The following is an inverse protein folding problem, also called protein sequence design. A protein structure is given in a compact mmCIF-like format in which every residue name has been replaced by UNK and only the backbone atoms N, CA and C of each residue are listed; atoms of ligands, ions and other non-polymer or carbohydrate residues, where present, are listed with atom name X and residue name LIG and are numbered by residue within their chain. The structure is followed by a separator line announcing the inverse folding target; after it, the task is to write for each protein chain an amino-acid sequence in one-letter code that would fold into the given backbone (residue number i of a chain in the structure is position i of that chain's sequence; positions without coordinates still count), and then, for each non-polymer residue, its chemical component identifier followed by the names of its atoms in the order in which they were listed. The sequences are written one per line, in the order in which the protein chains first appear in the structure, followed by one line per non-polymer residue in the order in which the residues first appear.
data_IF_616437868905
#
_entry.id   IF_616437868905
#
_cell.length_a   1.000
_cell.length_b   1.000
_cell.length_c   1.000
_cell.angle_alpha   90.00
_cell.angle_beta   90.00
_cell.angle_gamma   90.00
#
_symmetry.space_group_name_H-M   'P 1'
#
loop_
_entity.id
_entity.type
_entity.pdbx_description
1 polymer ?
#
# COMPACT_ATOMS: atom_id res chain seq x y z
N UNK A 1 -20.88 -11.98 15.24
CA UNK A 1 -20.94 -10.18 14.98
C UNK A 1 -19.07 -9.95 15.27
N UNK A 2 -19.05 -9.89 15.94
CA UNK A 2 -17.16 -9.07 16.61
C UNK A 2 -16.11 -9.56 16.06
N UNK A 3 -16.25 -10.82 15.22
CA UNK A 3 -14.96 -11.29 14.45
C UNK A 3 -15.58 -10.78 13.26
N UNK A 4 -15.79 -10.50 12.36
CA UNK A 4 -16.16 -9.78 11.25
C UNK A 4 -15.37 -8.65 11.29
N UNK A 5 -15.85 -8.07 12.85
CA UNK A 5 -14.91 -6.45 13.09
C UNK A 5 -13.52 -6.75 12.78
N UNK A 6 -13.35 -7.34 13.62
CA UNK A 6 -11.78 -8.42 13.71
C UNK A 6 -11.27 -8.41 12.89
N UNK A 7 -11.57 -9.44 11.68
CA UNK A 7 -11.48 -9.49 10.76
C UNK A 7 -11.23 -8.54 9.73
N UNK A 8 -12.30 -7.56 9.54
CA UNK A 8 -11.86 -6.18 8.83
C UNK A 8 -10.67 -4.97 9.18
N UNK A 9 -10.93 -5.11 10.53
CA UNK A 9 -9.63 -4.24 11.57
C UNK A 9 -8.17 -4.84 11.03
N UNK A 10 -8.40 -6.58 11.24
CA UNK A 10 -6.49 -6.74 11.03
C UNK A 10 -6.27 -6.91 9.38
N UNK A 11 -7.34 -7.04 8.51
CA UNK A 11 -7.24 -7.25 6.72
C UNK A 11 -6.94 -5.22 6.50
N UNK A 12 -7.64 -4.16 6.82
CA UNK A 12 -7.31 -2.98 7.24
C UNK A 12 -5.67 -2.53 7.73
N UNK A 13 -5.36 -3.48 8.64
CA UNK A 13 -4.28 -2.74 9.66
C UNK A 13 -3.34 -2.99 8.68
N UNK A 14 -3.15 -4.32 8.33
CA UNK A 14 -2.33 -4.81 6.86
C UNK A 14 -2.13 -4.23 5.93
N UNK A 15 -3.01 -3.99 5.59
CA UNK A 15 -3.10 -2.80 3.99
C UNK A 15 -2.61 -1.73 4.47
N UNK A 16 -2.65 -0.95 5.72
CA UNK A 16 -2.21 0.55 6.32
C UNK A 16 -0.70 0.19 6.69
N UNK A 17 -0.05 -1.03 6.99
CA UNK A 17 1.08 -1.31 7.29
C UNK A 17 1.88 -1.14 5.53
N UNK A 18 1.23 -1.80 5.11
CA UNK A 18 1.85 -2.19 3.48
C UNK A 18 1.75 -0.98 2.77
N UNK A 19 1.19 0.07 2.95
CA UNK A 19 0.77 1.70 2.25
C UNK A 19 1.87 2.38 3.09
N UNK A 20 1.99 2.19 4.27
CA UNK A 20 3.34 3.12 4.97
C UNK A 20 4.63 2.60 4.83
N UNK A 21 4.74 1.47 4.32
CA UNK A 21 6.11 1.16 3.75
C UNK A 21 6.52 0.88 2.32
N UNK A 22 5.73 1.31 1.74
CA UNK A 22 5.12 1.29 -0.17
C UNK A 22 5.55 3.15 0.35
N UNK A 23 5.33 4.13 1.44
CA UNK A 23 5.80 5.70 1.45
C UNK A 23 6.85 5.72 1.65
N UNK A 24 7.26 4.86 2.84
CA UNK A 24 8.80 4.96 3.22
C UNK A 24 9.87 4.79 2.11
N UNK A 25 9.35 3.49 1.37
CA UNK A 25 10.62 3.17 0.17
C UNK A 25 10.30 4.26 -0.97
N UNK A 26 9.66 5.07 -1.33
CA UNK A 26 9.47 6.63 -2.30
C UNK A 26 10.03 7.20 -1.43
N UNK A 27 10.27 7.51 -0.80
CA UNK A 27 10.75 8.57 0.53
C UNK A 27 12.23 8.47 0.01
N UNK A 28 12.63 7.23 0.75
CA UNK A 28 14.23 7.10 0.64
C UNK A 28 14.84 7.08 -0.98
N UNK A 29 13.89 6.43 -1.96
CA UNK A 29 14.22 6.41 -2.98
C UNK A 29 14.43 8.44 -3.85
N UNK A 30 13.61 8.92 -3.27
CA UNK A 30 13.82 10.44 -3.79
C UNK A 30 14.67 11.14 -2.85
N UNK A 31 15.14 10.66 -1.81
CA UNK A 31 16.36 10.87 -0.99
C UNK A 31 17.78 10.89 -2.08
N UNK A 32 17.69 9.75 -2.20
CA UNK A 32 18.86 9.03 -3.17
C UNK A 32 18.74 9.96 -4.79
N UNK A 33 17.80 10.48 -5.20
CA UNK A 33 17.42 10.75 -6.42
C UNK A 33 17.38 12.66 -6.65
N UNK A 34 17.72 13.10 -4.66
CA UNK A 34 17.97 14.47 -4.64
C UNK A 34 16.83 15.27 -5.39
N UNK A 35 15.96 14.28 -5.19
CA UNK A 35 14.46 15.00 -5.79
C UNK A 35 13.86 16.31 -4.50
N UNK A 36 13.05 17.20 -5.15
CA UNK A 36 12.63 18.37 -4.17
C UNK A 36 11.39 17.91 -3.31
N UNK A 37 10.52 17.28 -4.37
CA UNK A 37 9.01 16.98 -3.83
C UNK A 37 8.83 15.87 -3.12
N UNK A 38 9.41 15.68 -1.69
CA UNK A 38 9.71 14.12 -1.25
C UNK A 38 8.05 13.53 -0.64
N UNK A 39 6.71 14.73 -0.80
CA UNK A 39 5.96 14.03 0.20
C UNK A 39 5.01 13.96 -1.27
N UNK A 40 5.03 13.59 -2.96
CA UNK A 40 4.43 13.13 -4.13
C UNK A 40 5.11 11.78 -3.53
N UNK A 41 4.11 11.06 -4.27
CA UNK A 41 4.31 9.02 -4.37
C UNK A 41 4.76 8.90 -5.64
N UNK A 42 4.60 10.06 -6.60
CA UNK A 42 5.14 9.93 -8.42
C UNK A 42 6.84 9.48 -7.95
N UNK A 43 7.37 8.42 -8.76
CA UNK A 43 9.05 8.32 -8.84
C UNK A 43 9.38 8.05 -10.08
N UNK A 44 8.55 8.86 -10.68
CA UNK A 44 9.25 8.78 -12.43
C UNK A 44 10.37 9.89 -12.79
N UNK A 45 10.21 10.92 -11.85
CA UNK A 45 11.43 12.09 -12.40
C UNK A 45 12.44 10.64 -11.59
N UNK A 46 12.50 10.18 -10.52
CA UNK A 46 13.93 8.94 -9.76
C UNK A 46 14.54 8.69 -11.03
N UNK A 47 13.70 8.40 -12.10
CA UNK A 47 14.09 7.41 -13.18
C UNK A 47 14.67 8.13 -14.24
N UNK A 48 14.62 9.71 -14.75
CA UNK A 48 15.18 10.57 -15.30
C UNK A 48 16.62 10.36 -14.60
N UNK A 49 16.74 10.87 -13.18
CA UNK A 49 17.69 10.91 -12.89
C UNK A 49 18.87 10.42 -12.82
N UNK A 50 18.42 8.37 -11.95
CA UNK A 50 19.29 7.36 -12.45
C UNK A 50 19.52 7.30 -13.90
N UNK A 51 19.00 7.84 -14.61
CA UNK A 51 19.35 7.26 -16.37
C UNK A 51 19.90 8.39 -16.93
N UNK A 52 20.82 9.17 -15.92
CA UNK A 52 21.91 10.54 -15.98
C UNK A 52 23.15 9.40 -15.67
N UNK A 53 23.20 8.69 -15.31
CA UNK A 53 24.32 8.01 -15.21
C UNK A 53 24.40 6.68 -16.28
N UNK A 54 26.30 7.52 -16.85
CA UNK A 54 26.46 7.09 -18.21
C UNK A 54 26.92 5.83 -18.17
N UNK A 55 27.10 5.09 -17.01
CA UNK A 55 28.04 3.78 -17.05
C UNK A 55 26.85 2.58 -16.51
N UNK A 56 25.44 2.64 -16.75
CA UNK A 56 24.31 1.97 -16.86
C UNK A 56 23.16 2.19 -17.79
N UNK A 57 22.98 0.90 -18.14
CA UNK A 57 21.27 1.29 -19.46
C UNK A 57 20.29 1.23 -18.31
N UNK A 58 19.66 1.91 -17.66
CA UNK A 58 18.67 1.87 -17.17
C UNK A 58 17.07 1.83 -17.89
N UNK A 59 16.43 0.58 -17.27
CA UNK A 59 14.97 0.54 -17.72
C UNK A 59 14.12 -0.16 -16.46
N UNK A 60 13.00 0.16 -17.09
CA UNK A 60 11.83 -0.23 -16.09
C UNK A 60 10.99 -1.32 -16.70
N UNK A 61 11.07 -2.70 -16.24
CA UNK A 61 10.10 -3.60 -16.47
C UNK A 61 9.02 -3.74 -15.66
N UNK A 62 7.62 -3.71 -16.30
CA UNK A 62 6.73 -3.46 -15.80
C UNK A 62 5.83 -4.68 -16.07
N UNK A 63 5.15 -5.39 -14.69
CA UNK A 63 3.92 -6.59 -14.86
C UNK A 63 3.21 -6.27 -14.39
N UNK A 64 2.16 -5.24 -14.81
CA UNK A 64 0.84 -5.36 -13.50
C UNK A 64 1.45 -4.45 -12.36
N UNK A 65 1.39 -4.63 -11.33
CA UNK A 65 1.53 -3.99 -9.84
C UNK A 65 3.26 -4.42 -9.48
N UNK A 66 4.14 -5.32 -10.55
CA UNK A 66 4.96 -6.02 -10.64
C UNK A 66 5.73 -5.11 -11.14
N UNK A 67 6.91 -4.55 -10.58
CA UNK A 67 7.28 -3.80 -11.34
C UNK A 67 9.21 -3.77 -10.66
N UNK A 68 10.17 -3.57 -11.70
CA UNK A 68 11.80 -3.80 -11.41
C UNK A 68 12.72 -2.83 -12.09
N UNK A 69 13.73 -1.99 -11.55
CA UNK A 69 14.39 -1.46 -12.34
C UNK A 69 15.72 -2.52 -12.71
N UNK A 70 16.22 -2.12 -13.58
CA UNK A 70 16.79 -3.31 -14.70
C UNK A 70 18.05 -2.18 -15.21
N UNK A 71 19.07 -2.75 -15.00
CA UNK A 71 20.60 -1.91 -14.73
C UNK A 71 21.65 -2.51 -15.33
N UNK A 72 21.62 -2.53 -16.83
CA UNK A 72 22.26 -2.97 -17.70
C UNK A 72 23.75 -2.32 -17.70
N UNK A 73 25.41 -2.67 -17.68
CA UNK A 73 26.46 -2.14 -17.79
C UNK A 73 26.77 -1.48 -19.30
N UNK A 74 27.04 -0.22 -19.74
CA UNK A 74 27.38 0.19 -20.80
C UNK A 74 28.71 -0.80 -21.58
N UNK A 75 28.91 -1.52 -21.69
CA UNK A 75 30.66 -1.70 -21.93
C UNK A 75 30.73 -2.76 -23.62
N UNK A 76 31.48 -2.20 -23.99
CA UNK A 76 31.78 -3.65 -25.38
C UNK A 76 31.14 -5.26 -24.86
N UNK A 77 30.61 -5.52 -26.22
CA UNK A 77 30.00 -6.89 -25.91
C UNK A 77 31.33 -7.53 -25.84
N UNK A 78 31.29 -8.82 -24.78
CA UNK A 78 32.03 -9.86 -24.55
C UNK A 78 33.17 -9.24 -23.50
N UNK A 79 33.43 -8.86 -23.04
CA UNK A 79 34.40 -8.41 -21.72
C UNK A 79 33.86 -7.61 -20.78
N UNK A 80 33.20 -8.02 -19.57
CA UNK A 80 33.01 -7.71 -18.51
C UNK A 80 32.45 -8.80 -17.36
N UNK A 81 33.63 -9.36 -16.42
CA UNK A 81 33.05 -9.78 -15.34
C UNK A 81 31.69 -8.81 -14.46
N UNK A 82 31.03 -9.69 -14.40
CA UNK A 82 29.84 -9.19 -13.53
C UNK A 82 30.30 -7.69 -12.18
N UNK A 83 30.92 -6.54 -12.50
CA UNK A 83 31.55 -6.12 -11.65
C UNK A 83 30.30 -4.99 -11.06
N UNK A 84 30.25 -5.76 -9.39
CA UNK A 84 29.31 -5.84 -8.56
C UNK A 84 28.66 -4.27 -8.81
N UNK A 85 27.32 -4.02 -8.94
CA UNK A 85 26.53 -2.77 -8.58
C UNK A 85 27.10 -1.54 -8.03
N UNK A 86 27.46 -0.42 -8.37
CA UNK A 86 27.84 0.63 -7.55
C UNK A 86 26.89 0.65 -6.53
N UNK A 87 27.62 0.74 -4.97
CA UNK A 87 26.39 0.70 -3.91
C UNK A 87 24.96 1.88 -3.88
N UNK A 88 25.17 3.08 -4.46
CA UNK A 88 24.14 3.53 -4.32
C UNK A 88 22.92 3.53 -5.28
N UNK A 89 23.39 2.38 -6.47
CA UNK A 89 22.63 1.84 -7.52
C UNK A 89 21.99 0.55 -7.37
N UNK A 90 21.93 -0.25 -6.24
CA UNK A 90 21.73 -1.36 -5.26
C UNK A 90 21.02 -1.26 -4.36
N UNK A 91 21.36 -0.27 -3.95
CA UNK A 91 20.25 0.85 -3.09
C UNK A 91 19.05 0.94 -3.65
N UNK A 92 19.41 1.84 -4.87
CA UNK A 92 18.12 2.05 -5.51
C UNK A 92 17.20 1.30 -5.62
N UNK A 93 17.70 -0.04 -6.97
CA UNK A 93 17.20 -1.34 -6.94
C UNK A 93 16.50 -1.63 -6.23
N UNK A 94 17.14 -1.72 -4.64
CA UNK A 94 15.99 -2.77 -3.52
C UNK A 94 15.18 -1.68 -2.83
N UNK A 95 15.40 -0.52 -3.18
CA UNK A 95 13.88 0.70 -3.32
C UNK A 95 12.82 0.35 -3.58
N UNK A 96 13.33 0.05 -5.21
CA UNK A 96 12.16 -0.24 -6.15
C UNK A 96 11.78 -1.35 -5.98
N UNK A 97 12.24 -2.61 -5.76
CA UNK A 97 11.84 -3.88 -5.00
C UNK A 97 10.60 -3.54 -3.74
N UNK A 98 10.92 -2.49 -3.10
CA UNK A 98 10.54 -2.57 -2.12
C UNK A 98 8.94 -1.80 -2.32
N UNK A 99 8.96 -0.95 -3.16
CA UNK A 99 8.09 0.04 -4.21
C UNK A 99 7.11 -0.65 -4.37
N UNK A 100 7.82 -1.82 -5.41
CA UNK A 100 6.71 -2.80 -6.23
C UNK A 100 6.12 -3.76 -5.22
N UNK A 101 6.75 -4.14 -4.08
CA UNK A 101 6.56 -5.36 -3.37
C UNK A 101 5.37 -4.92 -2.38
N UNK A 102 5.08 -3.86 -2.13
CA UNK A 102 4.73 -3.23 -1.18
C UNK A 102 3.57 -2.52 -1.83
N UNK A 103 3.40 -2.04 -2.82
CA UNK A 103 2.45 -1.11 -3.97
C UNK A 103 1.49 -2.70 -4.29
N UNK A 104 1.66 -3.28 -4.60
CA UNK A 104 1.25 -5.10 -4.88
C UNK A 104 0.55 -5.55 -3.50
N UNK A 105 1.11 -5.27 -2.52
CA UNK A 105 0.16 -5.80 -1.54
C UNK A 105 -0.45 -4.75 -0.59
N UNK A 106 -0.39 -3.37 -0.88
CA UNK A 106 -1.57 -2.67 -0.76
C UNK A 106 -2.88 -3.11 -1.20
N UNK A 107 -2.99 -3.27 -2.99
CA UNK A 107 -3.50 -3.05 -3.81
C UNK A 107 -4.49 -5.02 -3.16
N UNK A 108 -3.41 -5.65 -3.22
CA UNK A 108 -4.10 -7.13 -2.87
C UNK A 108 -5.16 -7.26 -2.14
N UNK A 109 -4.55 -6.51 -1.07
CA UNK A 109 -6.35 -6.77 0.41
C UNK A 109 -7.08 -5.94 0.06
N UNK A 110 -7.29 -5.03 -0.81
CA UNK A 110 -8.03 -3.94 -1.28
C UNK A 110 -9.86 -4.28 -1.56
N UNK A 111 -9.09 -5.86 -2.34
CA UNK A 111 -10.89 -6.48 -2.89
C UNK A 111 -11.34 -7.07 -1.87
N UNK A 112 -10.45 -8.13 -1.03
CA UNK A 112 -11.60 -8.75 0.42
C UNK A 112 -12.18 -7.75 1.19
N UNK A 113 -10.73 -7.01 1.94
CA UNK A 113 -11.15 -5.57 2.66
C UNK A 113 -12.95 -4.96 2.11
N UNK A 114 -12.93 -4.85 0.94
CA UNK A 114 -13.80 -3.95 0.53
C UNK A 114 -14.98 -4.89 0.25
N UNK A 115 -15.04 -6.23 0.11
CA UNK A 115 -16.13 -6.67 0.32
C UNK A 115 -16.54 -6.95 1.85
N UNK A 116 -15.80 -7.18 2.68
CA UNK A 116 -16.12 -7.34 4.26
C UNK A 116 -16.76 -6.11 4.53
N UNK A 117 -16.05 -4.96 4.33
CA UNK A 117 -16.76 -3.74 4.85
C UNK A 117 -18.34 -3.17 3.85
N UNK A 118 -18.42 -3.66 2.52
CA UNK A 118 -19.87 -3.72 2.48
C UNK A 118 -20.78 -4.79 2.62
N UNK A 119 -20.35 -5.51 3.28
CA UNK A 119 -20.76 -6.34 3.81
C UNK A 119 -21.57 -6.06 5.32
N UNK A 120 -20.59 -5.12 6.16
CA UNK A 120 -20.76 -4.73 7.11
C UNK A 120 -21.91 -3.50 7.22
N UNK A 121 -21.37 -2.67 6.16
CA UNK A 121 -22.28 -1.86 5.68
C UNK A 121 -24.08 -1.74 5.75
N UNK A 122 -23.87 -3.20 4.99
CA UNK A 122 -25.42 -3.10 4.50
C UNK A 122 -26.09 -3.95 5.52
N UNK A 123 -25.26 -4.66 6.48
CA UNK A 123 -26.20 -5.84 7.13
C UNK A 123 -26.65 -4.64 8.66
N UNK A 124 -25.98 -3.31 8.49
CA UNK A 124 -26.35 -2.63 9.90
C UNK A 124 -27.55 -2.67 10.63
N UNK A 125 -29.07 -2.61 10.01
CA UNK A 125 -30.01 -2.24 10.37
C UNK A 125 -30.57 -4.22 11.70
N UNK A 126 -29.75 -5.11 10.58
CA UNK A 126 -29.96 -6.38 11.25
C UNK A 126 -28.61 -6.86 12.09
N UNK A 127 -27.83 -6.02 12.22
CA UNK A 127 -26.73 -5.94 13.32
C UNK A 127 -26.99 -5.18 14.23
N UNK A 128 -28.24 -4.18 14.19
CA UNK A 128 -29.14 -4.06 15.30
C UNK A 128 -30.29 -4.19 15.91
N UNK A 129 -30.83 -4.85 15.59
CA UNK A 129 -31.55 -5.80 15.63
C UNK A 129 -30.84 -7.20 16.69
N UNK A 130 -29.93 -7.97 15.99
CA UNK A 130 -29.15 -9.01 16.71
C UNK A 130 -28.51 -7.93 18.16
N UNK A 131 -27.79 -6.81 18.33
CA UNK A 131 -27.91 -6.47 19.49
C UNK A 131 -28.65 -6.15 20.47
N UNK A 132 -29.74 -5.93 20.16
CA UNK A 132 -30.97 -5.44 21.14
C UNK A 132 -31.52 -7.10 21.69
N UNK A 133 -31.40 -7.69 20.80
CA UNK A 133 -31.64 -8.82 21.23
C UNK A 133 -30.88 -10.24 21.73
N UNK A 134 -28.98 -9.51 21.81
CA UNK A 134 -28.34 -9.61 23.04
C UNK A 134 -28.37 -9.31 24.01
N UNK A 135 -28.62 -7.84 24.35
CA UNK A 135 -28.65 -7.10 25.70
C UNK A 135 -29.31 -7.93 27.08
N UNK A 136 -29.59 -8.28 27.89
CA UNK A 136 -30.06 -9.07 28.98
C UNK A 136 -31.02 -7.26 29.66
N UNK A 137 -30.24 -6.28 30.06
CA UNK A 137 -30.78 -5.04 30.33
C UNK A 137 -31.00 -4.06 29.36
N UNK A 138 -31.83 -2.87 29.74
CA UNK A 138 -31.61 -1.86 28.66
C UNK A 138 -30.68 -0.99 28.79
N UNK A 139 -30.15 -0.97 29.64
CA UNK A 139 -28.76 0.10 29.34
C UNK A 139 -27.59 -0.81 29.18
N UNK A 140 -27.49 -2.42 29.45
CA UNK A 140 -26.45 -2.87 27.98
C UNK A 140 -27.26 -2.52 26.81
N UNK A 141 -28.21 -2.80 26.42
CA UNK A 141 -28.90 -2.87 24.80
C UNK A 141 -28.18 -1.29 24.31
N UNK A 142 -28.39 0.00 25.50
CA UNK A 142 -27.45 1.03 25.35
C UNK A 142 -26.42 0.98 25.36
N UNK A 143 -25.44 0.81 26.00
CA UNK A 143 -23.84 0.02 25.68
C UNK A 143 -23.72 -0.16 24.69
N UNK A 144 -24.40 -1.39 24.20
CA UNK A 144 -24.07 -2.32 23.03
C UNK A 144 -24.47 -1.49 21.05
N UNK A 145 -25.31 -0.57 21.32
CA UNK A 145 -26.16 0.09 20.14
C UNK A 145 -24.87 1.29 20.47
N UNK A 146 -24.26 2.01 21.41
CA UNK A 146 -23.21 2.96 21.17
C UNK A 146 -22.05 2.66 20.52
N UNK A 147 -21.56 1.14 20.90
CA UNK A 147 -20.18 0.54 20.28
C UNK A 147 -21.00 0.40 18.82
N UNK A 148 -21.64 -0.06 18.68
CA UNK A 148 -22.13 -0.86 17.57
C UNK A 148 -22.14 0.86 16.48
N UNK A 149 -22.84 1.65 16.89
CA UNK A 149 -22.49 3.20 16.04
C UNK A 149 -21.19 3.54 16.00
N UNK A 150 -19.97 3.60 16.59
CA UNK A 150 -18.96 3.83 16.84
C UNK A 150 -18.37 2.62 16.12
N UNK A 151 -18.21 1.41 16.00
CA UNK A 151 -18.08 0.40 14.81
C UNK A 151 -18.74 0.71 13.51
N UNK A 152 -19.21 1.13 12.92
CA UNK A 152 -19.98 1.59 11.58
C UNK A 152 -19.24 2.76 11.79
N UNK A 153 -19.17 4.06 12.21
CA UNK A 153 -18.27 5.05 11.99
C UNK A 153 -16.55 4.56 11.80
N UNK A 154 -16.14 3.98 12.68
CA UNK A 154 -14.50 3.41 11.77
C UNK A 154 -14.76 2.20 10.51
N UNK A 155 -15.58 1.35 10.54
CA UNK A 155 -15.66 0.74 9.31
C UNK A 155 -16.10 1.87 7.95
N UNK A 156 -16.75 2.90 7.66
CA UNK A 156 -17.17 3.91 6.47
C UNK A 156 -15.49 4.88 6.14
N UNK A 157 -14.80 5.16 7.73
CA UNK A 157 -13.37 5.35 7.89
C UNK A 157 -12.39 4.75 7.13
N UNK A 158 -12.15 3.31 7.21
CA UNK A 158 -11.58 2.19 6.74
C UNK A 158 -12.01 2.22 5.33
N UNK A 159 -12.99 2.11 5.01
CA UNK A 159 -13.59 2.38 3.05
C UNK A 159 -12.94 3.35 2.74
N UNK A 160 -13.22 4.57 3.08
CA UNK A 160 -13.01 5.95 2.20
C UNK A 160 -10.83 5.55 2.32
N UNK A 161 -10.10 5.33 3.73
CA UNK A 161 -8.64 5.34 4.00
C UNK A 161 -8.25 4.44 2.26
N UNK A 162 -8.77 3.23 2.67
CA UNK A 162 -8.49 1.81 2.25
C UNK A 162 -8.51 2.04 0.46
N UNK A 163 -9.29 3.05 0.27
CA UNK A 163 -9.52 3.43 -1.16
C UNK A 163 -8.89 4.15 -2.07
N UNK A 164 -8.44 5.12 -1.14
CA UNK A 164 -7.73 5.86 -1.19
C UNK A 164 -5.91 5.46 -1.25
N UNK A 165 -5.72 4.33 -0.16
CA UNK A 165 -4.18 3.56 -0.49
C UNK A 165 -3.87 3.21 -1.47
N UNK A 166 -5.12 2.64 -2.02
CA UNK A 166 -5.53 1.99 -3.41
C UNK A 166 -4.82 2.84 -4.42
N UNK A 167 -5.61 3.83 -4.71
CA UNK A 167 -5.48 4.64 -5.45
C UNK A 167 -3.92 5.08 -5.72
N UNK A 168 -3.49 5.41 -4.46
CA UNK A 168 -1.92 6.07 -4.37
C UNK A 168 -1.19 5.17 -4.54
N UNK A 169 -1.40 3.72 -4.38
CA UNK A 169 -0.27 2.67 -5.38
C UNK A 169 -0.85 2.72 -6.37
N UNK A 170 -1.75 3.03 -6.95
CA UNK A 170 -1.84 2.52 -8.32
C UNK A 170 -1.22 3.48 -9.25
N UNK A 171 -0.92 4.90 -8.74
CA UNK A 171 -0.49 5.88 -9.03
C UNK A 171 1.20 6.11 -8.72
N UNK A 172 1.82 5.44 -8.57
CA UNK A 172 2.96 5.50 -8.21
C UNK A 172 4.07 5.67 -8.83
N UNK A 173 3.61 5.38 -10.12
CA UNK A 173 4.64 5.33 -11.16
C UNK A 173 4.25 6.80 -12.23
N UNK A 174 3.15 7.76 -12.19
CA UNK A 174 3.19 8.49 -12.82
C UNK A 174 3.99 9.97 -12.50
#
# INVERSE_FOLDING_TARGET
LDQRFTDMAEIFNEQQEHYEALVGHIRRLKQSCDSTDVDNLAFAECIGTIRKEQTYRVSLKMKGYDFSLILDPVGPEGETEEEPLPPSLQRVQNEFRGISGSAKATVSKGAKLLQLIDWLLRSDSQMVEQVKGAAETYQEQGRLNDNLEENIKEVRRAKELSQRYKKQADEVYT
#
